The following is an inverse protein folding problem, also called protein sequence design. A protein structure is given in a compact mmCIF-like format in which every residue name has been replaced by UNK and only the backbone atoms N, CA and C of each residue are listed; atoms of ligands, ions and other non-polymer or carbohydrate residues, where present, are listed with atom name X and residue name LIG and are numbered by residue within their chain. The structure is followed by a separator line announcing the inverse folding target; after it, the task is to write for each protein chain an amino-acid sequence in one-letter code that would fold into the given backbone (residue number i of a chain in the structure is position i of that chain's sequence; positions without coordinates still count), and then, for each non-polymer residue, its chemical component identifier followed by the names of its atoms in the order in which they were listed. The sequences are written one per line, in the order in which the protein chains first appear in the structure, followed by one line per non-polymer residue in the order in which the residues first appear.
data_IF_382773186818
#
_entry.id   IF_382773186818
#
_cell.length_a   1.000
_cell.length_b   1.000
_cell.length_c   1.000
_cell.angle_alpha   90.00
_cell.angle_beta   90.00
_cell.angle_gamma   90.00
#
_symmetry.space_group_name_H-M   'P 1'
#
loop_
_entity.id
_entity.type
_entity.pdbx_description
1 polymer ?
#
# COMPACT_ATOMS: atom_id res chain seq x y z
N UNK A 1 -16.00 0.57 -7.99
CA UNK A 1 -16.70 -0.94 -7.27
C UNK A 1 -16.95 -1.85 -8.48
N UNK A 2 -17.76 -1.63 -9.18
CA UNK A 2 -18.36 -2.40 -10.25
C UNK A 2 -17.39 -3.22 -11.07
N UNK A 3 -16.72 -2.63 -11.76
CA UNK A 3 -15.66 -3.20 -12.36
C UNK A 3 -14.71 -4.27 -11.23
N UNK A 4 -14.33 -3.83 -10.02
CA UNK A 4 -13.61 -5.19 -10.13
C UNK A 4 -13.87 -6.46 -9.30
N UNK A 5 -15.67 -5.79 -8.68
CA UNK A 5 -16.93 -7.36 -8.25
C UNK A 5 -16.49 -8.06 -9.59
N UNK A 6 -16.88 -7.39 -10.96
CA UNK A 6 -17.11 -8.35 -12.32
C UNK A 6 -15.56 -8.96 -12.68
N UNK A 7 -14.70 -8.93 -12.50
CA UNK A 7 -13.75 -9.00 -12.34
C UNK A 7 -12.85 -10.12 -11.16
N UNK A 8 -13.22 -10.05 -10.05
CA UNK A 8 -13.40 -11.18 -9.25
C UNK A 8 -14.30 -11.95 -9.75
N UNK A 9 -15.67 -11.97 -10.39
CA UNK A 9 -16.56 -12.97 -10.20
C UNK A 9 -16.02 -13.91 -12.28
N UNK A 10 -15.46 -13.32 -13.07
CA UNK A 10 -14.84 -13.48 -14.10
C UNK A 10 -14.05 -14.10 -13.41
N UNK A 11 -13.09 -14.14 -12.12
CA UNK A 11 -11.85 -15.15 -12.10
C UNK A 11 -12.41 -16.02 -10.89
N UNK A 12 -13.75 -16.29 -11.01
CA UNK A 12 -14.09 -17.27 -9.78
C UNK A 12 -13.50 -16.84 -8.28
N UNK A 13 -13.18 -15.77 -8.08
CA UNK A 13 -12.53 -15.09 -6.79
C UNK A 13 -13.71 -14.26 -6.01
N UNK A 14 -14.97 -14.30 -6.23
CA UNK A 14 -16.18 -13.65 -5.67
C UNK A 14 -16.04 -13.83 -4.12
N UNK A 15 -15.96 -15.45 -4.30
CA UNK A 15 -15.97 -16.33 -2.51
C UNK A 15 -14.47 -15.05 -1.96
N UNK A 16 -13.80 -15.20 -2.10
CA UNK A 16 -12.19 -14.72 -2.05
C UNK A 16 -11.88 -13.06 -1.78
N UNK A 17 -12.75 -11.98 -2.01
CA UNK A 17 -12.47 -11.08 -2.83
C UNK A 17 -13.81 -10.12 -2.48
N UNK A 18 -13.65 -9.08 -0.75
CA UNK A 18 -14.56 -8.13 -0.30
C UNK A 18 -14.23 -6.71 -1.04
N UNK A 19 -15.03 -5.87 -1.21
CA UNK A 19 -14.98 -4.60 -2.04
C UNK A 19 -15.53 -3.49 -1.05
N UNK A 20 -14.63 -2.83 -0.92
CA UNK A 20 -15.43 -1.47 -0.14
C UNK A 20 -15.18 -0.19 -0.45
N UNK A 21 -16.02 0.75 -0.61
CA UNK A 21 -16.03 2.29 -0.95
C UNK A 21 -16.00 3.03 -0.45
N UNK A 22 -15.16 3.97 0.12
CA UNK A 22 -14.89 5.00 0.89
C UNK A 22 -13.69 5.88 1.02
N UNK A 23 -13.91 6.73 1.58
CA UNK A 23 -11.85 6.81 2.75
C UNK A 23 -11.28 5.92 3.04
N UNK A 24 -10.17 5.62 2.41
CA UNK A 24 -9.47 4.51 3.28
C UNK A 24 -9.19 4.63 4.77
N UNK A 25 -9.09 5.22 5.01
CA UNK A 25 -8.76 5.46 6.75
C UNK A 25 -9.94 5.51 7.61
N UNK A 26 -10.86 5.77 7.03
CA UNK A 26 -12.11 5.08 7.72
C UNK A 26 -12.71 3.59 8.01
N UNK A 27 -11.72 2.84 7.14
CA UNK A 27 -12.16 1.59 7.27
C UNK A 27 -10.83 0.79 7.73
N UNK A 28 -9.61 1.42 8.17
CA UNK A 28 -8.37 0.62 8.48
C UNK A 28 -8.33 -0.26 9.47
N UNK A 29 -9.40 0.63 11.00
CA UNK A 29 -9.31 0.41 12.30
C UNK A 29 -9.91 -0.96 12.32
N UNK A 30 -10.60 -1.42 11.55
CA UNK A 30 -11.72 -2.88 11.35
C UNK A 30 -10.63 -3.46 11.05
N UNK A 31 -9.76 -3.28 9.64
CA UNK A 31 -9.35 -4.06 8.78
C UNK A 31 -8.07 -4.74 9.01
N UNK A 32 -7.11 -3.62 9.50
CA UNK A 32 -5.85 -3.89 9.76
C UNK A 32 -5.30 -4.83 11.02
N UNK A 33 -5.69 -5.43 11.40
CA UNK A 33 -5.87 -6.32 12.76
C UNK A 33 -6.23 -7.73 12.69
N UNK A 34 -6.76 -7.64 11.53
CA UNK A 34 -7.10 -9.41 10.66
C UNK A 34 -5.88 -9.17 9.38
N UNK A 35 -5.62 -8.23 9.05
CA UNK A 35 -4.86 -8.27 8.13
C UNK A 35 -3.54 -9.05 8.47
N UNK A 36 -3.01 -9.77 7.62
CA UNK A 36 -1.49 -10.34 7.86
C UNK A 36 -0.30 -9.83 6.98
N UNK A 37 -1.01 -8.82 5.99
CA UNK A 37 0.28 -8.48 4.68
C UNK A 37 -1.04 -7.14 4.56
N UNK A 38 -0.38 -5.82 3.70
CA UNK A 38 -0.97 -4.82 2.93
C UNK A 38 -0.60 -4.28 2.19
N UNK A 39 -1.26 -4.24 1.05
CA UNK A 39 -0.43 -3.69 -0.28
C UNK A 39 -1.46 -2.47 -0.35
N UNK A 40 0.07 -1.27 -0.51
CA UNK A 40 -1.01 0.17 -1.03
C UNK A 40 -0.14 0.65 -2.32
N UNK A 41 -0.87 1.13 -3.00
CA UNK A 41 -0.49 1.60 -4.29
C UNK A 41 -0.93 3.41 -4.20
N UNK A 42 -0.50 4.20 -3.41
CA UNK A 42 -1.00 5.07 -3.79
C UNK A 42 -0.69 6.42 -4.78
N UNK A 43 -2.12 7.56 -4.72
CA UNK A 43 -1.68 8.45 -6.26
C UNK A 43 0.09 9.10 -5.92
N UNK A 44 0.41 10.15 -6.58
CA UNK A 44 1.52 10.94 -7.12
C UNK A 44 2.11 11.47 -5.67
N UNK A 45 0.98 11.77 -4.62
CA UNK A 45 1.02 12.80 -3.46
C UNK A 45 2.03 11.65 -2.11
N UNK A 46 1.98 10.33 -2.45
CA UNK A 46 2.39 9.58 -1.68
C UNK A 46 0.85 8.85 -0.24
N UNK A 47 0.76 8.38 0.41
CA UNK A 47 -0.08 7.82 1.52
C UNK A 47 -0.47 9.64 2.18
N UNK A 48 -1.62 9.41 2.58
CA UNK A 48 -2.27 10.37 3.24
C UNK A 48 -1.92 10.04 4.63
N UNK A 49 -1.65 11.41 5.50
CA UNK A 49 -0.96 11.28 6.74
C UNK A 49 -1.98 10.35 8.28
N UNK A 50 -3.02 10.62 7.87
CA UNK A 50 -4.34 9.33 8.23
C UNK A 50 -4.08 7.77 7.96
N UNK A 51 -3.76 7.46 6.85
CA UNK A 51 -2.84 5.82 6.30
C UNK A 51 -1.95 5.35 6.82
N UNK A 52 -0.59 6.83 6.98
CA UNK A 52 0.63 6.59 7.44
C UNK A 52 0.46 6.18 9.09
N UNK A 53 -0.37 6.97 9.86
CA UNK A 53 -0.91 6.98 11.27
C UNK A 53 -1.42 5.73 11.73
N UNK A 54 -1.87 4.91 10.81
CA UNK A 54 -3.16 4.19 11.47
C UNK A 54 -2.33 2.60 11.00
N UNK A 55 -1.07 2.61 9.81
CA UNK A 55 -0.48 1.68 9.93
C UNK A 55 0.81 1.93 10.66
N UNK A 56 0.97 3.14 11.90
CA UNK A 56 1.99 2.98 12.77
C UNK A 56 1.44 2.00 14.18
N UNK A 57 0.55 2.83 14.41
CA UNK A 57 -0.27 2.12 15.49
C UNK A 57 -0.96 1.13 15.45
N UNK A 58 -1.44 0.49 14.05
CA UNK A 58 -1.75 -0.93 14.06
C UNK A 58 -0.97 -1.35 12.78
N UNK A 59 0.35 -1.74 13.23
CA UNK A 59 1.23 -2.64 12.36
C UNK A 59 1.12 -3.92 11.99
N UNK A 60 1.37 -4.20 10.81
CA UNK A 60 0.66 -5.51 10.20
C UNK A 60 2.50 -6.01 9.91
N UNK A 61 2.46 -7.27 9.73
CA UNK A 61 3.80 -8.24 9.45
C UNK A 61 3.75 -7.54 8.52
N UNK A 62 3.74 -7.61 7.60
CA UNK A 62 4.62 -7.54 6.03
C UNK A 62 3.16 -6.19 5.54
N UNK A 63 3.82 -4.98 4.94
CA UNK A 63 3.33 -4.00 4.19
C UNK A 63 4.34 -3.90 2.87
N UNK A 64 3.64 -3.99 2.27
CA UNK A 64 4.18 -3.45 0.74
C UNK A 64 3.92 -1.85 0.00
N UNK A 65 4.14 -1.30 -0.48
CA UNK A 65 4.65 -0.41 -0.83
C UNK A 65 4.70 0.02 -2.32
N UNK A 66 3.69 0.05 -3.45
CA UNK A 66 4.17 0.28 -4.95
C UNK A 66 3.64 1.77 -4.76
N UNK A 67 4.83 2.40 -5.61
CA UNK A 67 5.03 3.89 -5.67
C UNK A 67 5.79 4.10 -6.76
N UNK A 68 5.05 5.30 -7.75
CA UNK A 68 5.33 5.65 -9.65
C UNK A 68 6.46 7.46 -8.70
N UNK A 69 6.44 7.44 -7.26
CA UNK A 69 7.26 8.92 -7.26
C UNK A 69 8.13 8.56 -6.17
N UNK A 70 8.97 8.56 -6.22
CA UNK A 70 10.46 8.08 -5.38
C UNK A 70 10.92 9.39 -3.92
N UNK A 71 10.01 10.33 -4.41
CA UNK A 71 10.23 11.89 -3.45
C UNK A 71 9.51 11.41 -2.06
N UNK A 72 8.40 11.20 -2.66
CA UNK A 72 6.71 10.91 -1.41
C UNK A 72 7.67 9.14 -1.30
N UNK A 73 7.95 8.40 -2.09
CA UNK A 73 8.33 7.18 -1.10
C UNK A 73 8.96 7.52 -0.45
N UNK A 74 10.44 7.93 -0.56
CA UNK A 74 11.59 8.21 0.69
C UNK A 74 11.13 8.99 1.35
N UNK A 75 9.54 9.68 1.81
CA UNK A 75 9.27 10.44 3.11
C UNK A 75 8.13 9.72 3.38
N UNK A 76 7.14 8.66 3.34
CA UNK A 76 6.83 7.87 3.97
C UNK A 76 7.69 7.07 4.17
N UNK A 77 8.44 6.17 3.32
CA UNK A 77 9.47 5.19 4.25
C UNK A 77 10.06 5.69 5.47
N UNK A 78 10.42 7.28 5.38
CA UNK A 78 11.08 7.93 6.99
C UNK A 78 10.15 7.98 8.21
N UNK A 79 8.66 8.12 7.51
CA UNK A 79 7.66 7.97 8.73
C UNK A 79 7.48 6.82 9.10
N UNK A 80 7.33 5.59 8.33
CA UNK A 80 7.13 4.30 8.82
C UNK A 80 8.07 3.22 9.05
N UNK A 81 9.07 3.50 8.53
CA UNK A 81 10.30 2.73 9.06
C UNK A 81 11.64 3.46 10.28
N UNK A 82 11.85 4.53 9.55
CA UNK A 82 13.13 5.20 10.59
C UNK A 82 12.82 5.87 11.28
N UNK A 83 11.28 6.32 11.74
CA UNK A 83 10.76 6.84 12.91
C UNK A 83 9.07 5.96 13.05
N UNK A 84 9.09 5.08 13.05
CA UNK A 84 8.03 4.13 12.82
C UNK A 84 8.45 2.65 12.98
N UNK A 85 7.32 1.59 13.35
CA UNK A 85 7.65 0.41 13.55
C UNK A 85 7.87 -0.67 12.46
N UNK A 86 8.19 0.04 11.38
CA UNK A 86 8.29 -1.28 10.04
C UNK A 86 10.10 -1.13 10.12
N UNK A 87 10.76 -2.26 9.50
CA UNK A 87 12.06 -2.22 8.95
C UNK A 87 11.62 -2.36 7.33
N UNK A 88 12.76 -1.63 6.51
CA UNK A 88 12.82 -1.85 5.49
C UNK A 88 13.34 -3.03 4.89
N UNK A 89 13.25 -4.19 4.17
CA UNK A 89 13.41 -5.57 3.90
C UNK A 89 13.87 -5.44 2.37
N UNK A 90 13.23 -4.88 0.94
CA UNK A 90 14.00 -4.95 0.06
C UNK A 90 12.95 -3.73 -0.62
N UNK A 91 13.96 -3.29 -1.81
CA UNK A 91 13.60 -1.90 -2.69
C UNK A 91 13.57 -2.32 -4.01
N UNK A 92 13.11 -2.48 -4.73
CA UNK A 92 12.71 -2.65 -6.52
C UNK A 92 12.64 -1.85 -7.57
N UNK A 93 13.15 -0.94 -7.98
CA UNK A 93 12.48 -0.47 -8.90
C UNK A 93 11.65 -0.82 -10.33
N UNK A 94 10.92 -0.48 -11.39
CA UNK A 94 10.32 -1.43 -12.00
C UNK A 94 10.51 -0.16 -13.46
N UNK A 95 11.12 -0.07 -14.45
CA UNK A 95 10.95 0.33 -15.74
C UNK A 95 9.53 0.01 -16.32
N UNK A 96 8.69 0.40 -16.26
CA UNK A 96 6.97 0.76 -16.86
C UNK A 96 7.04 1.59 -17.84
N UNK A 97 7.99 2.65 -17.90
CA UNK A 97 8.15 3.37 -18.91
C UNK A 97 9.23 4.30 -19.44
N UNK A 98 9.70 3.27 -20.33
CA UNK A 98 10.73 3.53 -20.88
C UNK A 98 11.42 4.86 -21.30
N UNK A 99 12.39 5.51 -21.91
CA UNK A 99 12.59 6.50 -22.09
C UNK A 99 11.68 8.19 -21.31
N UNK A 100 11.19 7.53 -20.33
CA UNK A 100 10.93 8.81 -19.31
C UNK A 100 11.85 8.62 -18.08
N UNK A 101 11.30 9.92 -17.32
CA UNK A 101 11.44 9.98 -15.97
C UNK A 101 11.21 9.34 -14.96
N UNK A 102 9.84 8.95 -14.84
CA UNK A 102 9.07 8.07 -14.40
C UNK A 102 9.69 5.87 -14.08
N UNK A 103 9.35 6.12 -12.87
CA UNK A 103 9.97 4.27 -11.89
C UNK A 103 8.68 4.28 -11.06
N UNK A 104 8.42 3.13 -11.41
CA UNK A 104 7.99 2.37 -10.35
C UNK A 104 8.53 1.66 -9.75
N UNK A 105 8.27 1.70 -7.62
CA UNK A 105 8.97 1.02 -6.89
C UNK A 105 8.61 0.39 -6.27
N UNK A 106 8.42 -0.87 -5.57
CA UNK A 106 7.98 -1.58 -4.51
C UNK A 106 8.84 -1.65 -3.63
N UNK A 107 8.88 -0.95 -2.31
CA UNK A 107 9.27 -1.21 -0.85
C UNK A 107 8.42 -2.55 -0.04
N UNK A 108 9.16 -3.28 0.48
CA UNK A 108 8.47 -4.20 1.05
C UNK A 108 8.85 -4.23 2.20
N UNK A 109 8.06 -4.06 3.54
CA UNK A 109 8.15 -3.54 4.69
C UNK A 109 8.08 -4.95 5.79
N UNK A 110 8.85 -4.94 7.21
CA UNK A 110 8.25 -5.81 8.30
C UNK A 110 8.11 -5.19 9.19
N UNK A 111 7.51 -5.66 10.23
CA UNK A 111 7.55 -5.03 11.34
C UNK A 111 7.60 -5.64 12.71
#
# INVERSE_FOLDING_TARGET
MALARRNAARNRQDDRCQFVSGPVADHLADQLPQAKAVLVDPPRKGLESAVRQALIDLPVARLLYLSCDPATLARDLGVLSSNGPYRLESLQPFDFFPNTSHVETLAVLSS
#
